data_IF_995254425461
#
_entry.id   IF_995254425461
#
_cell.length_a   1.000
_cell.length_b   1.000
_cell.length_c   1.000
_cell.angle_alpha   90.00
_cell.angle_beta   90.00
_cell.angle_gamma   90.00
#
_symmetry.space_group_name_H-M   'P 1'
#
loop_
_entity.id
_entity.type
_entity.pdbx_description
1 polymer ?
#
# COMPACT_ATOMS: atom_id res chain seq x y z
N UNK A 1 -16.16 39.72 8.12
CA UNK A 1 -16.50 38.14 8.87
C UNK A 1 -16.56 37.61 7.61
N UNK A 2 -15.70 36.60 7.53
CA UNK A 2 -15.60 35.61 6.53
C UNK A 2 -16.63 34.80 6.09
N UNK A 3 -17.67 34.95 5.24
CA UNK A 3 -18.63 33.75 4.90
C UNK A 3 -18.15 32.70 4.76
N UNK A 4 -17.13 31.72 4.06
CA UNK A 4 -16.61 30.97 3.88
C UNK A 4 -15.99 29.75 5.25
N UNK A 5 -15.83 30.30 6.57
CA UNK A 5 -15.80 29.78 7.70
C UNK A 5 -17.23 29.62 8.37
N UNK A 6 -18.43 29.90 7.89
CA UNK A 6 -19.75 29.60 8.64
C UNK A 6 -19.91 28.27 7.51
N UNK A 7 -20.16 28.52 6.62
CA UNK A 7 -20.43 27.20 5.67
C UNK A 7 -19.22 25.96 5.75
N UNK A 8 -17.97 26.12 6.66
CA UNK A 8 -17.54 24.80 6.99
C UNK A 8 -18.17 24.51 8.33
N UNK A 9 -17.42 25.36 9.27
CA UNK A 9 -18.51 24.70 10.63
C UNK A 9 -19.97 23.89 10.20
N UNK A 10 -20.57 24.49 9.63
CA UNK A 10 -22.05 23.49 9.77
C UNK A 10 -21.93 22.29 8.98
N UNK A 11 -20.79 22.08 7.95
CA UNK A 11 -20.52 20.84 7.26
C UNK A 11 -20.11 19.98 8.41
N UNK A 12 -18.86 20.35 9.33
CA UNK A 12 -18.27 19.58 9.92
C UNK A 12 -19.26 19.08 11.22
N UNK A 13 -20.30 19.86 11.57
CA UNK A 13 -21.15 19.42 12.93
C UNK A 13 -22.57 18.44 12.32
N UNK A 14 -22.66 18.61 10.82
CA UNK A 14 -23.34 17.69 10.10
C UNK A 14 -22.71 16.05 10.27
N UNK A 15 -21.51 16.38 9.96
CA UNK A 15 -20.50 14.78 9.61
C UNK A 15 -20.55 14.36 11.36
N UNK A 16 -20.51 15.30 12.29
CA UNK A 16 -20.29 14.57 13.97
C UNK A 16 -20.95 14.03 14.12
N UNK A 17 -22.91 14.42 13.55
CA UNK A 17 -24.03 13.87 13.79
C UNK A 17 -24.11 12.64 13.12
N UNK A 18 -23.40 12.73 12.03
CA UNK A 18 -23.79 11.52 11.26
C UNK A 18 -22.77 10.30 11.74
N UNK A 19 -22.20 10.72 12.05
CA UNK A 19 -20.78 9.79 12.74
C UNK A 19 -21.67 8.80 14.11
N UNK A 20 -21.99 9.80 14.74
CA UNK A 20 -22.93 9.68 15.99
C UNK A 20 -24.49 8.82 15.96
N UNK A 21 -25.03 9.04 14.89
CA UNK A 21 -25.82 8.01 14.14
C UNK A 21 -25.69 6.90 13.71
N UNK A 22 -24.65 6.61 13.09
CA UNK A 22 -23.90 5.88 13.12
C UNK A 22 -23.61 4.84 13.54
N UNK A 23 -22.94 5.22 14.53
CA UNK A 23 -21.98 4.71 15.79
C UNK A 23 -23.49 4.04 16.79
N UNK A 24 -24.51 4.53 17.06
CA UNK A 24 -25.78 4.12 17.92
C UNK A 24 -26.67 3.32 17.25
N UNK A 25 -26.58 3.26 15.84
CA UNK A 25 -27.04 1.96 15.00
C UNK A 25 -26.23 1.15 14.92
N UNK A 26 -25.24 1.34 15.22
CA UNK A 26 -23.91 0.20 14.92
C UNK A 26 -24.28 -0.41 16.57
N UNK A 27 -24.26 -0.05 17.46
CA UNK A 27 -24.67 -0.49 18.69
C UNK A 27 -26.12 -1.20 19.41
N UNK A 28 -26.98 -0.80 18.37
CA UNK A 28 -28.52 -1.30 18.55
C UNK A 28 -29.38 -2.16 17.26
N UNK A 29 -28.28 -2.69 16.53
CA UNK A 29 -28.82 -3.12 15.08
C UNK A 29 -27.76 -4.91 15.39
N UNK A 30 -28.39 -5.70 15.23
CA UNK A 30 -27.84 -6.68 15.33
C UNK A 30 -26.85 -6.66 13.93
N UNK A 31 -25.25 -7.98 14.44
CA UNK A 31 -24.39 -7.70 13.83
C UNK A 31 -24.66 -8.03 12.47
N UNK A 32 -25.27 -9.43 12.08
CA UNK A 32 -25.97 -9.70 10.88
C UNK A 32 -26.44 -8.85 10.00
N UNK A 33 -27.38 -7.59 10.83
CA UNK A 33 -28.39 -7.15 9.72
C UNK A 33 -27.36 -5.84 9.64
N UNK A 34 -26.31 -5.18 10.94
CA UNK A 34 -25.51 -4.71 10.28
C UNK A 34 -24.50 -4.80 8.74
N UNK A 35 -24.09 -6.11 8.95
CA UNK A 35 -23.64 -6.79 7.74
C UNK A 35 -23.72 -6.24 6.10
N UNK A 36 -25.42 -7.12 6.35
CA UNK A 36 -26.38 -6.79 5.67
C UNK A 36 -26.37 -5.30 4.64
N UNK A 37 -26.83 -4.01 6.24
CA UNK A 37 -27.02 -2.91 5.47
C UNK A 37 -25.80 -2.34 4.96
N UNK A 38 -24.71 -2.78 5.31
CA UNK A 38 -23.00 -2.47 4.94
C UNK A 38 -23.15 -3.07 3.12
N UNK A 39 -23.79 -4.20 2.68
CA UNK A 39 -23.27 -4.89 1.60
C UNK A 39 -24.40 -3.82 0.55
N UNK A 40 -25.15 -4.05 1.15
CA UNK A 40 -26.80 -3.37 0.47
C UNK A 40 -25.78 -1.67 -0.03
N UNK A 41 -25.81 -1.09 0.69
CA UNK A 41 -25.10 0.28 1.00
C UNK A 41 -23.77 0.76 0.01
N UNK A 42 -23.27 -0.18 -0.02
CA UNK A 42 -21.87 -0.17 -0.96
C UNK A 42 -21.90 -1.00 -2.02
N UNK A 43 -22.96 -1.97 -1.97
CA UNK A 43 -23.29 -2.62 -3.24
C UNK A 43 -24.32 -1.35 -4.40
N UNK A 44 -25.25 -0.74 -3.48
CA UNK A 44 -26.10 0.23 -4.25
C UNK A 44 -25.27 1.73 -4.56
N UNK A 45 -24.27 1.80 -3.79
CA UNK A 45 -23.01 3.05 -4.19
C UNK A 45 -22.24 2.40 -5.48
N UNK A 46 -21.36 1.05 -5.21
CA UNK A 46 -21.01 1.00 -6.69
C UNK A 46 -21.83 0.51 -8.09
N UNK A 47 -23.38 0.33 -7.53
CA UNK A 47 -24.08 0.39 -8.85
C UNK A 47 -24.51 1.83 -9.87
N UNK A 48 -24.36 3.00 -8.26
CA UNK A 48 -24.83 4.40 -8.65
C UNK A 48 -23.28 4.76 -9.36
N UNK A 49 -22.47 4.22 -8.80
CA UNK A 49 -20.72 4.94 -9.54
C UNK A 49 -20.98 3.89 -11.43
N UNK A 50 -21.07 3.12 -10.93
CA UNK A 50 -20.84 2.20 -12.41
C UNK A 50 -21.96 2.58 -13.37
N UNK A 51 -23.14 2.98 -12.98
CA UNK A 51 -24.22 3.90 -13.99
C UNK A 51 -23.44 5.19 -14.21
N UNK A 52 -23.13 6.12 -13.43
CA UNK A 52 -22.88 7.62 -13.58
C UNK A 52 -21.38 7.10 -14.39
N UNK A 53 -20.53 5.76 -14.17
CA UNK A 53 -19.29 5.88 -15.67
C UNK A 53 -20.04 5.80 -16.85
N UNK A 54 -21.01 5.02 -16.59
CA UNK A 54 -21.92 4.60 -18.39
C UNK A 54 -22.73 6.34 -18.68
N UNK A 55 -22.39 7.58 -18.02
CA UNK A 55 -23.51 8.52 -18.79
C UNK A 55 -22.10 9.71 -18.62
N UNK A 56 -20.85 8.99 -18.06
CA UNK A 56 -19.93 10.04 -17.92
C UNK A 56 -18.43 9.23 -17.66
N UNK A 57 -18.02 8.65 -18.83
CA UNK A 57 -16.82 8.08 -18.72
C UNK A 57 -15.26 9.10 -17.73
N UNK A 58 -15.82 9.00 -16.47
CA UNK A 58 -14.58 9.76 -15.78
C UNK A 58 -14.20 8.26 -14.81
N UNK A 59 -12.45 8.79 -15.42
CA UNK A 59 -11.12 7.25 -14.51
C UNK A 59 -11.69 7.36 -13.33
N UNK A 60 -11.83 8.57 -12.59
CA UNK A 60 -11.99 8.02 -11.22
C UNK A 60 -13.78 7.74 -10.46
N UNK A 61 -14.75 8.09 -11.11
CA UNK A 61 -16.13 7.09 -10.79
C UNK A 61 -15.58 5.95 -11.02
N UNK A 62 -14.73 4.94 -12.26
CA UNK A 62 -14.81 4.20 -12.15
C UNK A 62 -13.71 3.22 -11.31
N UNK A 63 -13.19 3.66 -10.93
CA UNK A 63 -11.74 3.44 -9.41
C UNK A 63 -13.01 3.63 -8.71
N UNK A 64 -13.45 4.52 -8.21
CA UNK A 64 -14.36 4.09 -6.98
C UNK A 64 -15.33 3.33 -6.75
N UNK A 65 -16.41 3.08 -7.89
CA UNK A 65 -17.32 2.10 -8.40
C UNK A 65 -16.82 0.51 -8.13
N UNK A 66 -15.21 0.59 -8.93
CA UNK A 66 -14.83 -0.79 -8.36
C UNK A 66 -14.13 -1.39 -7.11
N UNK A 67 -13.64 -0.25 -6.43
CA UNK A 67 -13.14 -0.23 -5.14
C UNK A 67 -14.10 -0.55 -4.55
N UNK A 68 -15.43 0.08 -4.32
CA UNK A 68 -16.73 -0.23 -3.56
C UNK A 68 -17.12 -1.13 -3.75
N UNK A 69 -17.52 -1.23 -4.90
CA UNK A 69 -17.78 -2.77 -5.45
C UNK A 69 -17.22 -4.18 -4.91
N UNK A 70 -16.32 -4.22 -5.15
CA UNK A 70 -14.82 -5.33 -4.25
C UNK A 70 -14.97 -5.56 -3.02
N UNK A 71 -15.51 -3.85 -1.96
CA UNK A 71 -14.88 -4.51 -0.74
C UNK A 71 -16.86 -4.68 -0.44
N UNK A 72 -17.73 -4.69 -1.23
CA UNK A 72 -19.46 -5.01 -1.10
C UNK A 72 -19.25 -6.57 -1.24
N UNK A 73 -18.13 -7.22 -2.66
CA UNK A 73 -18.04 -8.77 -2.41
C UNK A 73 -17.55 -8.90 -1.73
N UNK A 74 -16.31 -8.78 -1.25
CA UNK A 74 -15.79 -9.37 -0.27
C UNK A 74 -16.53 -9.55 1.24
N UNK A 75 -17.28 -8.32 1.81
CA UNK A 75 -17.79 -8.63 2.53
C UNK A 75 -19.36 -9.63 2.63
N UNK A 76 -19.79 -9.88 1.49
CA UNK A 76 -21.10 -10.71 0.85
C UNK A 76 -20.38 -11.96 1.03
N UNK A 77 -19.31 -12.44 0.33
CA UNK A 77 -18.27 -13.68 0.46
C UNK A 77 -18.05 -14.37 1.79
N UNK A 78 -17.42 -13.71 2.64
CA UNK A 78 -16.91 -13.18 3.45
C UNK A 78 -17.95 -14.00 4.83
N UNK A 79 -19.67 -13.35 4.78
CA UNK A 79 -20.50 -13.54 5.31
C UNK A 79 -21.12 -14.61 5.07
N UNK A 80 -21.10 -14.67 3.79
CA UNK A 80 -21.58 -16.43 3.83
C UNK A 80 -20.82 -17.91 3.43
N UNK A 81 -19.79 -17.36 3.51
CA UNK A 81 -18.23 -18.81 3.77
C UNK A 81 -17.95 -18.45 5.03
N UNK A 82 -18.66 -17.95 5.75
CA UNK A 82 -17.63 -17.76 7.26
C UNK A 82 -16.42 -18.09 7.28
N UNK A 83 -15.65 -16.95 6.39
CA UNK A 83 -14.09 -16.72 6.18
C UNK A 83 -13.71 -15.66 7.12
N UNK A 84 -13.18 -15.81 8.66
CA UNK A 84 -12.59 -14.85 9.05
C UNK A 84 -11.33 -15.03 9.73
N UNK A 85 -10.33 -13.95 10.46
CA UNK A 85 -9.63 -13.65 10.15
C UNK A 85 -8.52 -13.21 8.71
N UNK A 86 -7.09 -13.08 8.63
CA UNK A 86 -6.21 -12.36 7.61
C UNK A 86 -6.31 -12.58 6.56
N UNK A 87 -7.41 -13.33 5.88
CA UNK A 87 -8.02 -13.79 5.19
C UNK A 87 -8.69 -13.20 4.25
N UNK A 88 -9.82 -12.17 5.07
CA UNK A 88 -10.25 -10.71 4.29
C UNK A 88 -9.86 -9.66 3.83
N UNK A 89 -9.18 -9.21 4.83
CA UNK A 89 -8.01 -8.08 3.71
C UNK A 89 -7.30 -8.79 3.10
N UNK A 90 -6.71 -9.40 3.19
CA UNK A 90 -5.87 -10.82 1.58
C UNK A 90 -6.56 -10.50 0.49
N UNK A 91 -8.31 -10.51 0.59
CA UNK A 91 -8.90 -10.96 -1.03
C UNK A 91 -9.23 -9.82 -1.14
N UNK A 92 -9.47 -8.67 -0.43
CA UNK A 92 -9.95 -7.19 -0.32
C UNK A 92 -8.24 -6.45 -1.06
N UNK A 93 -7.11 -6.88 -0.92
CA UNK A 93 -6.74 -6.17 -1.04
C UNK A 93 -6.01 -6.60 -2.36
N UNK A 94 -5.97 -7.94 -2.58
CA UNK A 94 -6.05 -8.60 -3.73
C UNK A 94 -7.05 -8.16 -5.20
N UNK A 95 -8.30 -8.24 -4.32
CA UNK A 95 -9.39 -7.68 -5.44
C UNK A 95 -8.88 -5.85 -5.69
N UNK A 96 -8.59 -5.62 -4.82
CA UNK A 96 -8.35 -4.13 -4.95
C UNK A 96 -6.76 -3.71 -6.06
N UNK A 97 -6.03 -4.49 -6.03
CA UNK A 97 -4.82 -4.08 -6.43
C UNK A 97 -5.13 -4.61 -8.13
N UNK A 98 -6.20 -5.85 -8.22
CA UNK A 98 -6.35 -6.63 -9.63
C UNK A 98 -6.74 -5.46 -10.61
N UNK A 99 -7.38 -4.15 -10.30
CA UNK A 99 -7.59 -3.71 -12.06
C UNK A 99 -6.63 -2.63 -12.07
N UNK A 100 -5.46 -2.06 -10.96
CA UNK A 100 -4.06 -1.37 -11.47
C UNK A 100 -3.33 -2.31 -12.43
N UNK A 101 -3.39 -3.98 -11.29
CA UNK A 101 -2.22 -4.55 -12.45
C UNK A 101 -2.32 -4.94 -13.74
N UNK A 102 -4.03 -5.07 -14.12
CA UNK A 102 -4.24 -5.17 -14.92
C UNK A 102 -3.95 -3.63 -15.94
N UNK A 103 -4.17 -2.68 -15.84
CA UNK A 103 -3.99 -1.35 -16.16
C UNK A 103 -2.79 -1.30 -16.57
N UNK A 104 -2.09 -1.37 -15.39
CA UNK A 104 -0.34 -0.85 -15.76
C UNK A 104 0.37 -2.41 -16.99
N UNK A 105 -0.40 -3.44 -16.85
CA UNK A 105 0.18 -4.88 -17.44
C UNK A 105 -0.59 -4.16 -19.14
N UNK A 106 -1.35 -3.79 -19.75
CA UNK A 106 -2.17 -3.49 -20.62
C UNK A 106 -1.49 -2.71 -21.56
N UNK A 107 -0.97 -1.29 -20.97
CA UNK A 107 -0.51 0.12 -21.42
C UNK A 107 0.56 0.35 -20.81
N UNK A 108 1.88 0.61 -21.73
CA UNK A 108 2.84 0.96 -21.46
C UNK A 108 2.59 2.48 -20.65
N UNK A 109 2.00 3.32 -21.35
CA UNK A 109 2.18 4.73 -20.89
C UNK A 109 1.47 4.55 -19.21
N UNK A 110 0.60 3.69 -19.15
CA UNK A 110 0.50 3.50 -17.24
C UNK A 110 1.04 2.76 -16.54
N UNK A 111 2.30 2.44 -16.77
CA UNK A 111 3.12 1.32 -16.06
C UNK A 111 3.23 1.95 -14.65
N UNK A 112 3.19 2.95 -14.33
CA UNK A 112 3.05 3.89 -12.55
C UNK A 112 2.30 3.14 -11.91
N UNK A 113 1.31 2.53 -12.57
CA UNK A 113 0.06 1.63 -11.82
C UNK A 113 0.54 0.42 -11.37
N UNK A 114 1.84 -0.15 -11.57
CA UNK A 114 2.38 -1.18 -11.28
C UNK A 114 2.90 -1.18 -9.80
N UNK A 115 2.82 0.32 -9.62
CA UNK A 115 3.42 0.48 -8.15
C UNK A 115 2.77 0.18 -6.66
N UNK A 116 1.14 0.40 -7.31
CA UNK A 116 -0.05 0.47 -5.87
C UNK A 116 -0.58 -1.35 -6.85
N UNK A 117 -0.69 -1.50 -7.19
CA UNK A 117 -0.77 -2.90 -7.60
C UNK A 117 0.09 -4.09 -6.88
N UNK A 118 1.65 -3.78 -6.87
CA UNK A 118 2.54 -4.56 -6.46
C UNK A 118 2.24 -3.98 -4.53
N UNK A 119 2.08 -3.24 -4.46
CA UNK A 119 1.93 -2.38 -2.78
C UNK A 119 0.93 -3.30 -2.40
N UNK A 120 -0.49 -3.83 -2.83
CA UNK A 120 -1.32 -4.57 -2.58
C UNK A 120 -1.00 -5.59 -2.26
N UNK A 121 -0.86 -6.21 -3.34
CA UNK A 121 -0.27 -7.64 -3.50
C UNK A 121 0.59 -7.81 -2.35
N UNK A 122 1.77 -6.96 -2.55
CA UNK A 122 2.62 -7.52 -1.19
C UNK A 122 2.54 -7.27 0.31
N UNK A 123 1.21 -6.35 0.81
CA UNK A 123 0.73 -6.15 1.72
C UNK A 123 0.06 -7.79 2.13
N UNK A 124 -1.03 -7.66 1.04
CA UNK A 124 -1.97 -8.94 0.76
C UNK A 124 -1.19 -10.46 1.63
N UNK A 125 -0.10 -10.31 0.73
CA UNK A 125 1.28 -11.72 0.32
C UNK A 125 1.54 -11.61 2.46
N UNK A 126 2.20 -10.31 3.02
CA UNK A 126 2.19 -10.04 4.43
C UNK A 126 1.27 -10.66 5.27
N UNK A 127 0.12 -10.23 4.86
CA UNK A 127 -1.10 -10.46 6.09
C UNK A 127 -0.98 -12.18 6.02
N UNK A 128 -0.91 -12.99 4.79
CA UNK A 128 -0.92 -14.19 4.70
C UNK A 128 -0.08 -15.27 5.46
N UNK A 129 1.41 -14.70 5.53
CA UNK A 129 2.54 -15.06 5.88
C UNK A 129 2.12 -14.81 7.60
N UNK A 130 1.49 -13.50 7.95
CA UNK A 130 1.50 -12.91 9.65
C UNK A 130 0.33 -14.17 9.75
N UNK A 131 -0.98 -14.70 9.19
CA UNK A 131 -1.54 -15.69 10.10
C UNK A 131 -0.97 -16.93 9.73
N UNK A 132 -0.53 -17.55 8.45
CA UNK A 132 0.05 -18.84 8.39
C UNK A 132 1.19 -18.93 9.55
N UNK A 133 1.98 -18.19 10.34
CA UNK A 133 3.37 -17.99 10.63
C UNK A 133 2.71 -17.79 12.13
N UNK A 134 3.72 -18.86 12.89
CA UNK A 134 3.99 -18.75 14.17
C UNK A 134 4.55 -17.83 14.61
N UNK A 135 4.20 -17.27 15.87
CA UNK A 135 4.46 -15.64 17.05
C UNK A 135 5.89 -15.26 16.72
N UNK A 136 6.71 -15.76 16.10
CA UNK A 136 8.32 -15.87 15.83
C UNK A 136 8.29 -15.15 14.56
N UNK A 137 7.21 -14.89 13.64
CA UNK A 137 7.26 -14.17 12.43
C UNK A 137 7.03 -12.50 12.65
N UNK A 138 6.52 -12.30 13.49
CA UNK A 138 5.37 -11.11 14.20
C UNK A 138 7.39 -9.80 13.63
N UNK A 139 8.74 -10.35 14.73
CA UNK A 139 9.68 -9.75 13.97
C UNK A 139 10.06 -9.80 12.50
N UNK A 140 10.09 -10.32 12.07
CA UNK A 140 10.40 -10.38 10.26
C UNK A 140 9.12 -9.31 9.35
N UNK A 141 7.73 -9.32 10.06
CA UNK A 141 6.75 -8.39 9.58
C UNK A 141 7.73 -6.74 9.30
N UNK A 142 8.08 -6.01 10.11
CA UNK A 142 9.34 -4.99 9.88
C UNK A 142 10.00 -5.55 8.84
N UNK A 143 11.03 -6.13 8.66
CA UNK A 143 11.55 -6.53 7.84
C UNK A 143 10.76 -6.89 6.45
N UNK A 144 10.13 -7.88 6.52
CA UNK A 144 9.27 -7.62 4.64
C UNK A 144 8.66 -5.97 4.27
N UNK A 145 8.10 -5.35 5.71
CA UNK A 145 7.58 -3.98 4.83
C UNK A 145 8.15 -3.05 4.46
N UNK A 146 9.68 -3.33 5.03
CA UNK A 146 11.04 -2.04 4.77
C UNK A 146 11.17 -3.14 3.44
N UNK A 147 12.03 -4.06 3.10
CA UNK A 147 12.02 -4.86 1.54
C UNK A 147 11.39 -4.20 0.59
N UNK A 148 9.85 -5.03 1.10
CA UNK A 148 8.34 -4.40 -0.18
C UNK A 148 8.60 -3.42 -0.53
N UNK A 149 8.77 -2.00 0.14
CA UNK A 149 8.50 -0.75 -0.10
C UNK A 149 10.27 -0.04 -0.43
N UNK A 150 11.29 -0.90 -0.55
CA UNK A 150 12.28 -0.44 -0.79
C UNK A 150 12.25 -0.92 -2.19
N UNK A 151 11.74 -2.00 -2.58
CA UNK A 151 12.45 -2.84 -3.82
C UNK A 151 11.58 -1.87 -4.89
N UNK A 152 10.45 -0.98 -5.19
CA UNK A 152 10.12 -0.37 -6.20
C UNK A 152 10.61 1.02 -6.55
N UNK A 153 11.41 1.40 -5.77
CA UNK A 153 12.71 2.35 -5.58
C UNK A 153 13.92 1.90 -6.34
N UNK A 154 14.12 0.63 -5.99
CA UNK A 154 15.68 -0.12 -7.03
C UNK A 154 15.05 -0.26 -8.36
N UNK A 155 14.25 -1.07 -8.25
CA UNK A 155 13.77 -1.80 -9.70
C UNK A 155 13.24 0.09 -10.51
N UNK A 156 12.46 1.03 -10.22
CA UNK A 156 12.23 2.41 -10.98
C UNK A 156 13.80 2.82 -10.96
N UNK A 157 14.64 3.49 -10.07
CA UNK A 157 15.97 3.08 -10.26
C UNK A 157 16.66 2.75 -11.54
N UNK A 158 16.57 1.81 -11.95
CA UNK A 158 17.31 1.05 -12.88
C UNK A 158 16.22 0.97 -13.97
N UNK A 159 15.25 0.93 -14.10
CA UNK A 159 14.07 1.06 -14.92
C UNK A 159 14.42 2.95 -15.39
N UNK A 160 14.56 3.77 -14.78
CA UNK A 160 14.46 4.94 -15.22
C UNK A 160 15.59 5.68 -15.69
N UNK A 161 16.78 4.61 -14.95
CA UNK A 161 18.29 5.32 -14.94
C UNK A 161 18.36 6.68 -13.63
N UNK A 162 17.34 6.78 -12.85
CA UNK A 162 17.27 7.60 -12.20
C UNK A 162 17.90 6.81 -10.43
N UNK A 163 18.82 7.63 -10.52
CA UNK A 163 19.70 6.64 -9.41
C UNK A 163 19.61 7.35 -8.10
N UNK A 164 18.97 8.75 -8.14
CA UNK A 164 18.40 8.74 -7.11
C UNK A 164 17.51 8.44 -6.59
N UNK A 165 16.70 7.17 -7.15
CA UNK A 165 15.99 6.79 -6.19
C UNK A 165 16.12 5.69 -6.08
N UNK A 166 17.80 5.48 -5.56
CA UNK A 166 18.31 4.66 -4.68
C UNK A 166 18.61 4.86 -3.52
N UNK A 167 18.69 6.16 -2.99
CA UNK A 167 18.70 6.96 -1.63
C UNK A 167 17.52 6.10 -0.81
N UNK A 168 16.04 6.41 -1.37
CA UNK A 168 15.08 5.41 -0.17
C UNK A 168 15.35 3.98 -0.91
N UNK A 169 15.39 3.89 -1.71
CA UNK A 169 15.37 1.96 -1.85
C UNK A 169 16.44 1.28 -0.86
N UNK A 170 17.47 1.90 -1.34
CA UNK A 170 18.78 1.56 -0.22
C UNK A 170 18.59 1.57 0.83
N UNK A 171 17.95 2.81 1.52
CA UNK A 171 17.92 3.17 3.32
C UNK A 171 17.01 2.27 3.43
N UNK A 172 16.02 1.52 3.24
CA UNK A 172 15.09 1.07 3.39
C UNK A 172 15.30 -0.43 2.97
N UNK A 173 15.89 -0.82 1.82
CA UNK A 173 16.36 -2.31 1.85
C UNK A 173 17.45 -2.75 2.90
N UNK A 174 18.59 -1.89 2.89
CA UNK A 174 19.36 -1.86 4.72
C UNK A 174 18.88 -2.09 5.92
N UNK A 175 17.88 -1.24 6.35
CA UNK A 175 16.88 -0.96 7.38
C UNK A 175 16.42 -2.60 7.51
N UNK A 176 15.82 -2.84 6.23
CA UNK A 176 15.34 -4.31 6.33
C UNK A 176 16.07 -5.42 6.41
N UNK A 177 17.06 -5.47 6.12
CA UNK A 177 18.25 -6.23 6.18
C UNK A 177 18.82 -6.54 7.56
N UNK A 178 19.01 -5.05 7.95
CA UNK A 178 19.22 -5.08 9.79
C UNK A 178 18.55 -5.88 10.72
N UNK A 179 16.98 -5.78 10.77
CA UNK A 179 16.01 -6.44 10.66
C UNK A 179 16.03 -7.80 10.60
N UNK A 180 16.39 -8.23 9.15
CA UNK A 180 16.50 -9.25 9.13
C UNK A 180 18.09 -10.13 9.96
N UNK A 181 18.70 -9.87 9.84
CA UNK A 181 19.82 -10.22 10.66
C UNK A 181 19.51 -10.51 11.74
N UNK A 182 19.11 -9.16 12.91
CA UNK A 182 18.51 -9.61 13.79
C UNK A 182 18.41 -10.87 14.13
N UNK A 183 17.18 -10.92 13.52
CA UNK A 183 16.38 -12.03 13.26
C UNK A 183 17.36 -13.87 13.71
N UNK A 184 17.99 -13.34 12.35
CA UNK A 184 19.19 -14.88 12.19
C UNK A 184 20.40 -15.08 13.54
N UNK A 185 20.25 -14.28 14.50
CA UNK A 185 21.05 -13.71 15.60
C UNK A 185 22.29 -13.58 15.32
N UNK A 186 22.64 -12.71 14.11
CA UNK A 186 23.57 -11.71 13.73
C UNK A 186 23.34 -10.88 14.59
N UNK A 187 24.53 -10.98 15.35
CA UNK A 187 25.21 -9.66 16.69
C UNK A 187 24.79 -8.65 16.38
N UNK A 188 24.84 -7.71 17.02
CA UNK A 188 24.62 -6.30 16.52
C UNK A 188 25.53 -5.58 16.32
N UNK A 189 26.79 -6.22 16.75
CA UNK A 189 28.43 -5.99 16.47
C UNK A 189 28.67 -5.81 14.84
N UNK A 190 27.99 -6.80 13.83
CA UNK A 190 28.76 -7.15 12.55
C UNK A 190 27.50 -5.80 11.77
N UNK A 191 26.78 -5.29 12.63
CA UNK A 191 25.75 -3.99 12.00
C UNK A 191 26.75 -3.19 12.20
N UNK A 192 27.12 -2.65 13.43
CA UNK A 192 27.62 -1.55 13.82
C UNK A 192 29.06 -1.65 13.10
N UNK A 193 29.42 -2.37 12.81
CA UNK A 193 30.78 -2.45 11.65
C UNK A 193 30.93 -2.31 10.57
N UNK A 194 29.98 -3.77 10.15
CA UNK A 194 29.82 -3.69 9.07
C UNK A 194 29.02 -2.61 7.57
N UNK A 195 27.98 -2.19 8.35
CA UNK A 195 27.48 -1.28 7.70
C UNK A 195 28.62 0.47 7.85
N UNK A 196 29.04 0.79 8.43
CA UNK A 196 29.91 2.01 8.53
C UNK A 196 31.29 0.90 7.70
N UNK A 197 31.71 0.15 7.48
CA UNK A 197 32.93 -0.10 6.74
C UNK A 197 32.22 -0.14 4.86
N UNK A 198 31.00 -1.02 4.60
CA UNK A 198 30.40 -0.88 3.60
C UNK A 198 29.90 0.31 3.21
N UNK A 199 29.56 1.38 3.41
CA UNK A 199 29.05 2.96 3.46
C UNK A 199 30.58 3.81 2.77
N UNK A 200 31.60 3.34 3.53
CA UNK A 200 33.21 3.75 3.67
C UNK A 200 33.63 3.02 2.11
N UNK A 201 33.22 2.30 1.87
CA UNK A 201 34.07 1.50 1.07
C UNK A 201 33.00 1.84 -0.50
N UNK A 202 31.87 1.99 -0.24
CA UNK A 202 30.75 2.05 -1.30
C UNK A 202 31.55 3.69 -1.70
N UNK A 203 31.55 4.66 -0.81
CA UNK A 203 31.82 6.06 -0.91
C UNK A 203 33.15 6.37 -2.26
N UNK A 204 34.10 5.45 -0.78
CA UNK A 204 35.61 5.61 -1.85
C UNK A 204 35.32 5.03 -3.21
N UNK A 205 34.98 4.19 -3.72
CA UNK A 205 35.14 3.44 -5.15
C UNK A 205 33.84 4.68 -5.59
N UNK A 206 32.84 5.49 -5.41
CA UNK A 206 32.59 6.42 -6.08
C UNK A 206 33.20 7.66 -6.49
N UNK A 207 33.97 8.06 -5.38
CA UNK A 207 34.93 9.22 -5.77
C UNK A 207 36.13 8.63 -6.51
N UNK A 208 36.51 7.25 -6.55
CA UNK A 208 37.56 7.38 -7.58
C UNK A 208 37.21 6.93 -9.16
N UNK A 209 35.77 6.36 -9.26
CA UNK A 209 34.91 6.24 -10.61
C UNK A 209 34.71 8.13 -11.07
N UNK A 210 34.27 8.51 -10.16
CA UNK A 210 33.69 9.89 -10.39
C UNK A 210 35.34 10.95 -10.81
N UNK A 211 36.05 10.72 -10.15
CA UNK A 211 37.49 11.47 -10.98
C UNK A 211 38.03 11.11 -11.88
N UNK A 212 37.60 9.55 -12.08
CA UNK A 212 38.17 9.43 -14.14
C UNK A 212 37.14 9.96 -14.63
N UNK A 213 35.77 10.18 -14.50
CA UNK A 213 35.54 10.69 -15.95
C UNK A 213 35.43 12.49 -15.83
N UNK A 214 35.67 13.15 -14.45
CA UNK A 214 36.10 14.64 -14.87
C UNK A 214 37.17 14.67 -15.39
N UNK A 215 37.92 13.79 -15.90
CA UNK A 215 39.28 13.98 -16.95
C UNK A 215 38.50 14.38 -18.24
N UNK A 216 37.61 13.61 -18.50
CA UNK A 216 37.65 12.82 -20.07
C UNK A 216 37.14 14.00 -20.69
N UNK A 217 36.10 14.94 -19.76
CA UNK A 217 35.57 16.18 -20.20
C UNK A 217 36.31 17.53 -20.35
N UNK A 218 37.36 17.63 -20.05
CA UNK A 218 38.48 18.33 -20.32
C UNK A 218 39.55 18.48 -21.72
N UNK A 219 39.10 17.37 -22.43
CA UNK A 219 40.05 17.43 -24.11
C UNK A 219 38.50 17.30 -24.95
#
# INVERSE_FOLDING_TARGET
>A
MDTRNSRNQIWIGLVIIAIGVLALVNNLVSPVLMSWAWIITLGASAVICAWQYSRHPEIGTAIVGYVTGSVALVILLTSQLHISGAIVPVLILALIGLPFLYAGLRNSDKRGLLVPAYVMFAIALLLLFTEMADHRMDELVPTYVMAVIGLPFVVMAFVTQKYALLIPGGILLVIGSFLAGSFVGVGPQVFTIGIPVILIASGALLLLRGGSNGQKAKH
#
